data_IF_384429675788
#
_entry.id   IF_384429675788
#
_cell.length_a   1.000
_cell.length_b   1.000
_cell.length_c   1.000
_cell.angle_alpha   90.00
_cell.angle_beta   90.00
_cell.angle_gamma   90.00
#
_symmetry.space_group_name_H-M   'P 1'
#
loop_
_entity.id
_entity.type
_entity.pdbx_description
1 polymer ?
#
# COMPACT_ATOMS: atom_id res chain seq x y z
N UNK A 1 12.68 9.85 11.61
CA UNK A 1 13.79 11.06 9.74
C UNK A 1 12.97 12.13 9.62
N UNK A 2 13.99 13.03 8.88
CA UNK A 2 12.89 13.95 8.86
C UNK A 2 11.78 14.40 7.82
N UNK A 3 10.84 15.11 8.27
CA UNK A 3 9.97 15.48 7.46
C UNK A 3 10.27 16.04 6.25
N UNK A 4 9.85 15.98 4.82
CA UNK A 4 10.25 16.56 3.43
C UNK A 4 8.68 17.03 2.56
N UNK A 5 8.31 18.44 2.25
CA UNK A 5 7.92 18.61 1.73
C UNK A 5 8.51 18.64 -0.24
N UNK A 6 7.52 18.50 -0.90
CA UNK A 6 8.22 18.10 -2.25
C UNK A 6 6.77 18.27 -2.93
N UNK A 7 6.97 19.20 -3.70
CA UNK A 7 5.82 18.89 -5.65
C UNK A 7 6.63 18.05 -6.25
N UNK A 8 5.71 17.09 -6.78
CA UNK A 8 5.56 15.61 -7.34
C UNK A 8 5.59 16.08 -9.01
N UNK A 9 6.06 15.42 -9.91
CA UNK A 9 6.05 15.58 -11.14
C UNK A 9 5.67 14.34 -11.91
N UNK A 10 4.02 14.06 -11.95
CA UNK A 10 3.57 12.83 -12.35
C UNK A 10 3.76 13.39 -14.07
N UNK A 11 3.98 12.34 -14.72
CA UNK A 11 3.95 11.86 -15.77
C UNK A 11 2.41 11.87 -16.76
N UNK A 12 2.28 13.20 -17.36
CA UNK A 12 1.39 14.03 -17.97
C UNK A 12 0.25 12.13 -18.37
N UNK A 13 0.80 11.26 -19.30
CA UNK A 13 0.46 10.10 -19.58
C UNK A 13 -0.79 9.69 -18.65
N UNK A 14 -0.07 9.65 -17.03
CA UNK A 14 -0.77 8.78 -16.39
C UNK A 14 -1.39 9.50 -15.56
N UNK A 15 -1.07 10.97 -15.78
CA UNK A 15 -2.09 12.10 -14.23
C UNK A 15 -3.70 12.34 -14.59
N UNK A 16 -4.19 11.59 -13.70
CA UNK A 16 -5.75 11.71 -13.70
C UNK A 16 -6.46 12.78 -13.83
N UNK A 17 -5.36 14.14 -13.48
CA UNK A 17 -5.96 15.69 -13.43
C UNK A 17 -6.48 15.60 -14.82
N UNK A 18 -5.77 14.73 -16.50
CA UNK A 18 -5.91 14.62 -17.70
C UNK A 18 -6.54 14.37 -18.11
N UNK A 19 -7.41 13.04 -16.92
CA UNK A 19 -8.39 12.01 -17.69
C UNK A 19 -9.77 13.08 -17.92
N UNK A 20 -10.58 12.57 -19.33
CA UNK A 20 -11.88 12.75 -18.81
C UNK A 20 -12.65 11.89 -18.08
N UNK A 21 -12.69 10.88 -17.80
CA UNK A 21 -13.25 10.10 -16.67
C UNK A 21 -12.34 9.09 -15.80
N UNK A 22 -12.29 8.76 -14.73
CA UNK A 22 -11.81 7.90 -14.16
C UNK A 22 -12.46 6.28 -13.96
N UNK A 23 -12.11 5.41 -14.19
CA UNK A 23 -12.75 4.26 -14.27
C UNK A 23 -11.82 3.16 -13.81
N UNK A 24 -12.03 1.99 -13.06
CA UNK A 24 -10.96 0.63 -13.35
C UNK A 24 -9.66 0.92 -14.15
N UNK A 25 -9.84 0.46 -15.65
CA UNK A 25 -9.21 0.92 -16.31
C UNK A 25 -8.04 2.42 -16.53
N UNK A 26 -8.18 3.10 -16.08
CA UNK A 26 -7.65 4.26 -16.07
C UNK A 26 -5.86 3.86 -15.59
N UNK A 27 -5.13 4.58 -16.01
CA UNK A 27 -3.57 3.98 -16.18
C UNK A 27 -3.17 4.85 -15.19
N UNK A 28 -2.46 4.87 -13.89
CA UNK A 28 -1.95 5.55 -12.65
C UNK A 28 -0.06 5.12 -13.16
N UNK A 29 0.53 4.38 -13.93
CA UNK A 29 1.53 4.01 -14.35
C UNK A 29 1.69 2.61 -15.26
N UNK A 30 2.80 3.01 -15.78
CA UNK A 30 2.77 1.41 -16.56
C UNK A 30 2.77 0.46 -16.07
N UNK A 31 1.80 -0.52 -16.83
CA UNK A 31 0.74 -1.69 -16.44
C UNK A 31 0.00 -1.54 -15.18
N UNK A 32 0.15 -0.73 -15.00
CA UNK A 32 -0.39 -0.74 -13.10
C UNK A 32 -1.59 0.68 -13.82
N UNK A 33 -3.33 0.16 -13.22
CA UNK A 33 -4.31 0.36 -13.35
C UNK A 33 -5.28 0.82 -11.85
N UNK A 34 -6.26 1.80 -12.00
CA UNK A 34 -7.06 1.73 -10.95
C UNK A 34 -7.09 0.75 -10.17
N UNK A 35 -7.82 -0.60 -11.55
CA UNK A 35 -8.56 -1.83 -10.93
C UNK A 35 -7.45 -2.52 -9.62
N UNK A 36 -6.19 -2.65 -9.62
CA UNK A 36 -5.17 -2.80 -8.63
C UNK A 36 -5.71 -2.78 -7.39
N UNK A 37 -6.30 -1.65 -7.17
CA UNK A 37 -6.48 -0.87 -5.77
C UNK A 37 -7.98 -1.10 -5.27
N UNK A 38 -8.77 -1.63 -6.31
CA UNK A 38 -10.68 -1.61 -6.08
C UNK A 38 -11.19 -2.66 -5.16
N UNK A 39 -10.00 -2.63 -3.95
CA UNK A 39 -10.64 -3.75 -3.08
C UNK A 39 -9.08 -4.78 -2.84
N UNK A 40 -9.23 -5.87 -2.75
CA UNK A 40 -8.56 -7.22 -2.00
C UNK A 40 -9.07 -8.42 -2.81
N UNK A 41 -8.33 -9.42 -2.77
CA UNK A 41 -8.63 -10.63 -3.88
C UNK A 41 -9.96 -11.63 -3.20
N UNK A 42 -10.26 -11.47 -2.30
CA UNK A 42 -11.67 -11.76 -1.66
C UNK A 42 -13.08 -10.39 -1.27
N UNK A 43 -12.46 -9.58 -1.34
CA UNK A 43 -13.50 -8.48 -1.18
C UNK A 43 -12.80 -6.99 -2.44
N UNK A 44 -13.80 -7.35 -3.62
CA UNK A 44 -13.76 -6.46 -4.44
C UNK A 44 -14.88 -5.40 -4.28
N UNK A 45 -14.19 -4.31 -4.57
CA UNK A 45 -14.53 -3.06 -4.24
C UNK A 45 -14.58 -2.70 -5.39
N UNK A 46 -15.98 -1.86 -6.01
CA UNK A 46 -16.38 -0.97 -7.58
C UNK A 46 -15.96 0.28 -7.56
N UNK A 47 -15.62 1.26 -8.46
CA UNK A 47 -16.14 2.60 -8.38
C UNK A 47 -17.73 3.45 -8.51
N UNK A 48 -18.55 1.72 -8.94
CA UNK A 48 -19.79 2.87 -9.00
C UNK A 48 -20.59 2.82 -7.41
N UNK A 49 -19.66 2.83 -6.22
CA UNK A 49 -20.37 3.80 -5.13
C UNK A 49 -20.37 5.14 -5.06
N UNK A 50 -19.07 5.87 -5.60
CA UNK A 50 -18.42 6.99 -5.81
C UNK A 50 -19.39 7.67 -6.97
N UNK A 51 -20.35 8.70 -6.20
CA UNK A 51 -20.85 8.78 -7.91
C UNK A 51 -20.63 10.36 -8.01
N UNK A 52 -19.65 11.11 -7.29
CA UNK A 52 -18.92 12.22 -7.81
C UNK A 52 -17.56 11.93 -8.35
N UNK A 53 -17.11 12.55 -9.50
CA UNK A 53 -16.55 12.34 -10.23
C UNK A 53 -15.14 12.76 -9.83
N UNK A 54 -15.01 14.05 -8.89
CA UNK A 54 -14.31 14.86 -8.34
C UNK A 54 -13.64 13.81 -7.37
N UNK A 55 -14.42 13.18 -6.24
CA UNK A 55 -14.20 12.12 -5.78
C UNK A 55 -12.78 11.11 -6.64
N UNK A 56 -13.65 10.55 -7.67
CA UNK A 56 -12.47 9.40 -8.43
C UNK A 56 -11.22 10.06 -8.67
N UNK A 57 -11.38 11.35 -8.89
CA UNK A 57 -9.95 11.76 -9.44
C UNK A 57 -9.25 12.01 -8.12
N UNK A 58 -9.35 12.50 -6.69
CA UNK A 58 -9.15 12.51 -5.91
C UNK A 58 -8.15 11.14 -5.59
N UNK A 59 -9.10 10.08 -5.32
CA UNK A 59 -8.96 9.20 -5.14
C UNK A 59 -7.53 8.84 -5.80
N UNK A 60 -7.80 8.26 -7.48
CA UNK A 60 -6.92 8.33 -8.57
C UNK A 60 -5.53 9.07 -7.89
N UNK A 61 -5.26 10.12 -8.13
CA UNK A 61 -4.26 10.92 -7.44
C UNK A 61 -3.53 10.29 -6.21
N UNK A 62 -4.47 9.75 -5.47
CA UNK A 62 -3.71 9.08 -3.59
C UNK A 62 -3.37 8.10 -4.48
N UNK A 63 -3.56 7.44 -5.73
CA UNK A 63 -3.26 5.77 -6.04
C UNK A 63 -2.19 6.11 -6.96
N UNK A 64 -1.39 7.23 -7.26
CA UNK A 64 -0.44 7.41 -8.11
C UNK A 64 0.51 7.14 -7.37
N UNK A 65 0.61 7.38 -5.97
CA UNK A 65 2.03 7.33 -4.90
C UNK A 65 1.99 5.88 -4.87
N UNK A 66 1.06 4.81 -4.85
CA UNK A 66 0.84 3.52 -4.76
C UNK A 66 1.63 2.97 -5.98
N UNK A 67 1.28 3.32 -7.27
CA UNK A 67 1.39 3.18 -8.35
C UNK A 67 2.62 2.90 -8.45
N UNK A 68 3.45 3.94 -7.80
CA UNK A 68 4.91 4.30 -8.12
C UNK A 68 6.18 3.17 -6.73
N UNK A 69 5.15 3.27 -5.78
CA UNK A 69 5.84 2.08 -4.53
C UNK A 69 5.90 0.85 -5.42
N UNK A 70 4.30 0.58 -6.26
CA UNK A 70 4.38 -1.25 -6.78
C UNK A 70 5.73 -1.01 -8.07
N UNK A 71 5.87 0.38 -8.78
CA UNK A 71 6.44 0.42 -9.98
C UNK A 71 8.58 -0.75 -9.49
N UNK A 72 8.74 0.14 -8.42
CA UNK A 72 10.09 -0.63 -7.42
C UNK A 72 10.27 -2.24 -7.22
N UNK A 73 9.24 -2.40 -7.21
CA UNK A 73 9.25 -4.09 -7.46
C UNK A 73 8.64 -4.84 -8.80
N UNK A 74 7.20 -4.30 -9.81
CA UNK A 74 7.12 -4.85 -10.73
C UNK A 74 7.15 -4.10 -12.19
N UNK A 75 7.87 -3.54 -12.12
CA UNK A 75 8.78 -2.70 -13.41
C UNK A 75 9.61 -3.16 -13.91
N UNK A 76 9.88 -3.15 -15.27
CA UNK A 76 10.97 -3.59 -15.62
C UNK A 76 12.54 -3.36 -15.10
N UNK A 77 12.54 -2.27 -14.92
CA UNK A 77 13.89 -1.05 -14.50
C UNK A 77 13.96 -1.46 -13.38
N UNK A 78 13.18 -2.08 -11.99
CA UNK A 78 13.23 -2.64 -10.93
C UNK A 78 14.02 -3.30 -10.65
N UNK A 79 14.52 -3.02 -9.15
CA UNK A 79 15.35 -3.93 -8.75
C UNK A 79 15.49 -5.28 -8.85
N UNK A 80 16.40 -5.72 -9.18
CA UNK A 80 16.61 -7.27 -9.48
C UNK A 80 16.77 -8.54 -8.06
N UNK A 81 16.72 -7.40 -6.87
CA UNK A 81 16.69 -8.57 -5.69
C UNK A 81 15.32 -9.06 -5.71
N UNK A 82 14.08 -8.73 -6.28
CA UNK A 82 12.73 -8.98 -6.02
C UNK A 82 12.16 -9.82 -7.31
N UNK A 83 13.48 -10.21 -8.47
CA UNK A 83 12.66 -10.51 -9.60
C UNK A 83 11.99 -11.38 -9.62
N UNK A 84 11.88 -12.59 -8.82
CA UNK A 84 11.48 -13.89 -8.32
C UNK A 84 10.46 -13.69 -7.62
N UNK A 85 9.81 -12.33 -7.27
CA UNK A 85 8.88 -11.83 -6.14
C UNK A 85 7.72 -10.81 -6.92
N UNK A 86 6.53 -11.06 -6.67
CA UNK A 86 5.45 -10.05 -7.20
C UNK A 86 4.81 -9.87 -6.15
N UNK A 87 4.59 -8.23 -6.03
CA UNK A 87 4.01 -7.43 -5.16
C UNK A 87 2.02 -7.55 -5.69
N UNK A 88 1.35 -8.19 -4.48
CA UNK A 88 0.54 -8.04 -4.74
C UNK A 88 -0.43 -6.93 -3.38
N UNK A 89 -1.37 -6.03 -3.90
CA UNK A 89 -2.21 -5.15 -3.41
C UNK A 89 -3.26 -6.59 -2.77
N UNK A 90 -3.69 -6.59 -1.60
CA UNK A 90 -4.43 -7.80 -0.92
C UNK A 90 -5.67 -7.09 -0.05
N UNK A 91 -5.14 -5.44 0.58
CA UNK A 91 -6.31 -4.85 0.43
C UNK A 91 -5.90 -3.38 0.09
N UNK A 92 -6.93 -3.10 -0.59
CA UNK A 92 -7.16 -1.64 -1.00
C UNK A 92 -7.98 -0.50 -0.28
N UNK A 93 -8.96 -0.34 -1.50
CA UNK A 93 -10.53 1.36 -1.55
C UNK A 93 -10.83 -0.05 0.01
N UNK A 94 -11.26 1.08 0.98
CA UNK A 94 -12.54 0.47 1.96
C UNK A 94 -13.68 1.41 1.93
N UNK A 95 -14.88 0.46 1.65
CA UNK A 95 -16.07 1.02 1.48
C UNK A 95 -16.77 0.58 3.10
N UNK A 96 -17.32 1.93 3.61
CA UNK A 96 -17.63 1.82 4.57
C UNK A 96 -18.90 0.74 4.57
N UNK A 97 -19.47 0.18 5.35
CA UNK A 97 -20.77 -0.24 5.37
C UNK A 97 -22.06 0.55 6.08
N UNK A 98 -23.45 0.78 5.41
CA UNK A 98 -24.68 1.38 6.21
C UNK A 98 -24.24 1.58 7.88
N UNK A 99 -24.24 2.89 8.09
CA UNK A 99 -24.28 3.52 10.03
C UNK A 99 -22.96 2.97 9.99
N UNK A 100 -21.83 2.36 9.39
CA UNK A 100 -20.65 2.33 10.05
C UNK A 100 -19.79 3.74 10.18
N UNK A 101 -19.36 3.97 11.30
CA UNK A 101 -18.42 5.05 11.66
C UNK A 101 -16.92 4.60 11.61
N UNK A 102 -16.48 5.32 10.61
CA UNK A 102 -15.07 4.81 10.65
C UNK A 102 -14.09 5.39 11.56
N UNK A 103 -13.25 5.57 12.65
CA UNK A 103 -12.09 6.30 12.90
C UNK A 103 -11.46 6.93 12.34
N UNK A 104 -11.79 8.41 12.03
CA UNK A 104 -11.41 9.66 11.62
C UNK A 104 -9.93 10.21 11.65
N UNK A 105 -9.42 9.74 12.93
CA UNK A 105 -8.33 10.44 13.94
C UNK A 105 -6.93 9.29 12.92
N UNK A 106 -6.97 7.85 12.77
CA UNK A 106 -5.83 7.17 12.42
C UNK A 106 -6.40 5.75 12.05
N UNK A 107 -7.43 6.25 11.87
CA UNK A 107 -8.15 4.51 11.51
C UNK A 107 -7.88 4.11 10.45
N UNK A 108 -7.37 2.51 10.07
CA UNK A 108 -6.59 2.12 8.94
C UNK A 108 -7.78 2.06 7.62
N UNK A 109 -8.99 1.47 7.68
CA UNK A 109 -10.32 1.64 7.16
C UNK A 109 -10.78 3.08 6.51
N UNK A 110 -10.65 4.06 7.65
CA UNK A 110 -10.65 5.20 7.21
C UNK A 110 -9.88 6.02 6.34
N UNK A 111 -8.54 5.47 6.33
CA UNK A 111 -7.39 5.83 5.06
C UNK A 111 -7.51 5.52 4.31
N UNK A 112 -8.00 4.15 3.95
CA UNK A 112 -8.33 3.18 2.94
C UNK A 112 -9.24 3.62 2.27
N UNK A 113 -10.31 4.14 2.64
CA UNK A 113 -11.68 5.00 1.77
C UNK A 113 -11.16 5.98 1.39
N UNK A 114 -10.07 6.69 1.54
CA UNK A 114 -9.62 7.66 1.37
C UNK A 114 -7.93 7.44 0.02
N UNK A 115 -8.11 6.34 -0.10
CA UNK A 115 -7.04 5.56 -0.78
C UNK A 115 -5.36 6.17 -0.30
N UNK A 116 -5.25 6.40 1.05
CA UNK A 116 -4.52 6.16 1.59
C UNK A 116 -3.73 5.58 2.00
N UNK A 117 -4.30 4.56 2.43
CA UNK A 117 -3.59 3.38 3.07
C UNK A 117 -3.84 1.86 2.26
N UNK A 118 -2.77 1.36 1.68
CA UNK A 118 -2.79 -0.39 0.53
C UNK A 118 -2.08 -1.03 1.68
N UNK A 119 -2.64 -2.69 1.60
CA UNK A 119 -1.64 -3.71 1.98
C UNK A 119 -1.44 -4.34 1.17
N UNK A 120 -0.07 -4.80 1.11
CA UNK A 120 1.10 -5.49 0.95
C UNK A 120 1.40 -6.45 0.50
N UNK A 121 1.04 -7.86 -0.03
CA UNK A 121 1.75 -8.84 0.64
C UNK A 121 3.00 -9.04 -1.04
N UNK A 122 4.40 -9.77 -0.53
CA UNK A 122 5.41 -10.08 -1.14
C UNK A 122 4.93 -11.49 -1.48
N UNK A 123 4.65 -12.06 -2.68
CA UNK A 123 4.38 -13.05 -3.29
C UNK A 123 5.27 -13.97 -4.19
N UNK A 124 6.32 -14.86 -3.71
CA UNK A 124 6.90 -15.86 -4.73
C UNK A 124 6.59 -16.61 -5.41
N UNK A 125 7.52 -17.50 -6.82
CA UNK A 125 7.15 -18.20 -7.77
C UNK A 125 6.11 -19.27 -7.17
N UNK A 126 6.21 -19.83 -5.78
CA UNK A 126 5.13 -20.84 -5.64
C UNK A 126 3.86 -20.36 -5.58
N UNK A 127 3.74 -18.72 -5.73
CA UNK A 127 2.67 -18.65 -4.87
C UNK A 127 1.46 -18.25 -3.78
N UNK A 128 3.11 -18.75 -2.61
CA UNK A 128 3.14 -18.08 -1.59
C UNK A 128 3.61 -16.93 -1.18
N UNK A 129 3.16 -16.28 -0.10
CA UNK A 129 3.45 -14.98 0.95
C UNK A 129 5.57 -15.78 1.12
N UNK A 130 6.35 -14.74 0.51
CA UNK A 130 7.56 -15.07 0.85
C UNK A 130 8.03 -14.25 2.15
N UNK A 131 7.84 -14.58 3.28
CA UNK A 131 7.65 -14.04 4.43
C UNK A 131 9.37 -13.42 5.18
N UNK A 132 10.22 -14.00 5.09
CA UNK A 132 11.29 -13.45 5.04
C UNK A 132 11.85 -12.23 3.62
N UNK A 133 11.21 -12.64 3.00
CA UNK A 133 11.41 -11.51 1.30
C UNK A 133 10.51 -9.97 2.12
N UNK A 134 9.28 -10.62 2.25
CA UNK A 134 8.79 -9.46 3.04
C UNK A 134 9.71 -8.29 4.10
N UNK A 135 10.57 -9.09 5.01
CA UNK A 135 11.32 -8.17 5.52
C UNK A 135 12.17 -7.23 4.95
N UNK A 136 13.01 -7.98 4.04
CA UNK A 136 13.74 -7.32 3.12
C UNK A 136 13.03 -6.05 2.00
N UNK A 137 12.07 -6.33 1.97
CA UNK A 137 11.23 -5.06 0.56
C UNK A 137 10.96 -4.46 2.24
N UNK A 138 10.65 -3.90 3.04
CA UNK A 138 10.32 -3.21 4.15
C UNK A 138 11.77 -2.84 4.37
N UNK A 139 12.98 -3.35 4.51
CA UNK A 139 13.93 -2.70 4.52
C UNK A 139 14.39 -1.91 3.49
N UNK A 140 14.36 -2.35 2.25
CA UNK A 140 14.50 -1.73 0.31
C UNK A 140 13.41 -0.31 0.96
N UNK A 141 12.00 -0.65 0.96
CA UNK A 141 11.25 0.76 0.77
C UNK A 141 11.58 1.78 2.09
N UNK A 142 12.09 1.44 3.15
CA UNK A 142 12.72 2.52 4.15
C UNK A 142 13.63 3.00 3.42
N UNK A 143 14.76 2.85 2.46
CA UNK A 143 15.72 3.54 2.25
C UNK A 143 15.45 4.26 0.47
N UNK A 144 14.36 3.43 -0.30
CA UNK A 144 14.28 4.13 -1.76
C UNK A 144 13.02 4.82 -1.46
N UNK A 145 12.14 4.62 -1.03
CA UNK A 145 10.87 5.60 -1.45
C UNK A 145 10.36 6.22 -0.44
N UNK A 146 9.78 7.19 -0.44
CA UNK A 146 9.38 8.61 0.92
C UNK A 146 7.49 7.90 0.59
N UNK A 147 7.16 7.94 2.26
CA UNK A 147 5.98 7.74 2.60
C UNK A 147 5.72 8.58 4.01
N UNK A 148 4.24 8.46 4.39
CA UNK A 148 3.82 9.01 5.53
C UNK A 148 3.97 8.09 7.05
N UNK A 149 3.49 6.83 6.47
CA UNK A 149 3.95 5.70 7.61
C UNK A 149 4.03 4.20 6.65
N UNK A 150 5.06 3.44 7.30
CA UNK A 150 4.60 2.27 7.06
C UNK A 150 5.16 1.15 8.16
N UNK A 151 3.98 0.23 7.57
CA UNK A 151 3.95 -0.65 8.93
C UNK A 151 4.41 -2.31 8.40
N UNK A 152 5.82 -3.14 8.99
CA UNK A 152 5.51 -4.50 8.62
C UNK A 152 4.98 -5.20 9.76
N UNK A 153 3.65 -5.75 9.29
CA UNK A 153 2.74 -6.66 10.08
C UNK A 153 2.77 -7.92 9.95
N UNK A 154 3.07 -8.57 10.82
CA UNK A 154 3.13 -10.15 11.27
C UNK A 154 1.71 -10.30 12.08
N UNK A 155 1.15 -11.47 11.92
CA UNK A 155 0.17 -12.16 12.52
C UNK A 155 -0.17 -13.49 12.36
N UNK A 156 -0.32 -14.47 13.08
CA UNK A 156 -0.51 -16.09 13.56
C UNK A 156 -1.75 -15.91 13.17
N UNK A 157 -3.50 -15.28 12.66
CA UNK A 157 -4.20 -15.83 12.51
C UNK A 157 -4.84 -16.46 11.61
N UNK A 158 -3.98 -17.00 10.39
CA UNK A 158 -4.29 -18.13 9.81
C UNK A 158 -4.56 -19.21 10.25
N UNK A 159 -5.93 -20.16 9.81
CA UNK A 159 -6.48 -21.48 11.06
C UNK A 159 -5.10 -22.27 11.85
N UNK A 160 -4.05 -22.72 10.67
CA UNK A 160 -3.02 -23.34 11.13
C UNK A 160 -1.84 -22.98 11.69
N UNK A 161 -2.00 -21.61 12.33
CA UNK A 161 -1.42 -20.87 13.16
C UNK A 161 0.12 -20.23 12.25
N UNK A 162 -0.03 -20.13 10.56
CA UNK A 162 1.17 -19.92 10.04
C UNK A 162 1.31 -18.37 10.32
N UNK A 163 2.69 -18.68 10.59
CA UNK A 163 2.94 -16.56 10.66
C UNK A 163 2.50 -15.86 8.74
N UNK A 164 1.69 -15.01 8.74
CA UNK A 164 1.63 -14.48 7.90
C UNK A 164 2.76 -13.23 8.32
N UNK A 165 3.29 -12.32 6.89
CA UNK A 165 3.83 -11.08 6.94
C UNK A 165 3.56 -10.36 5.91
N UNK A 166 3.04 -9.06 6.15
CA UNK A 166 2.61 -7.78 5.14
C UNK A 166 2.86 -6.79 5.73
N UNK A 167 2.89 -5.79 4.42
CA UNK A 167 3.10 -4.36 4.52
C UNK A 167 1.61 -3.55 4.66
N UNK A 168 1.59 -2.47 5.29
CA UNK A 168 0.93 -1.28 4.97
C UNK A 168 1.11 -0.31 5.17
N UNK A 169 1.09 0.25 3.65
CA UNK A 169 2.51 1.25 3.29
C UNK A 169 0.80 2.41 3.26
N UNK A 170 1.14 3.47 3.97
CA UNK A 170 0.10 4.78 4.23
C UNK A 170 1.47 5.99 3.39
N UNK A 171 0.57 6.61 2.38
CA UNK A 171 0.96 7.30 1.76
C UNK A 171 0.33 8.97 2.44
N UNK A 172 0.93 9.77 2.16
CA UNK A 172 0.59 11.15 2.41
C UNK A 172 -0.56 11.85 1.61
N UNK A 173 -1.56 12.64 1.86
CA UNK A 173 -2.31 13.27 0.93
C UNK A 173 -1.73 14.03 0.05
N UNK A 174 -1.87 13.92 -0.97
CA UNK A 174 -1.65 14.70 -1.80
C UNK A 174 -2.40 16.10 -2.28
N UNK A 175 -2.01 17.29 -1.78
CA UNK A 175 -2.53 18.84 -1.84
C UNK A 175 -2.60 19.31 -3.20
N UNK A 176 -3.19 20.50 -3.34
CA UNK A 176 -3.35 21.07 -4.82
C UNK A 176 -2.23 21.39 -5.44
N UNK A 177 -1.13 21.38 -6.36
CA UNK A 177 -1.81 20.30 -7.61
C UNK A 177 -1.38 18.81 -7.26
N UNK A 178 -0.02 18.93 -6.71
CA UNK A 178 0.70 17.71 -6.70
C UNK A 178 1.61 17.89 -5.20
N UNK A 179 1.41 18.80 -4.27
CA UNK A 179 1.82 19.17 -3.28
C UNK A 179 1.98 17.81 -1.73
N UNK A 180 3.01 17.62 -1.66
CA UNK A 180 3.04 16.00 -0.66
C UNK A 180 4.05 16.38 0.48
N UNK A 181 4.06 16.04 1.46
CA UNK A 181 4.60 16.52 2.94
C UNK A 181 4.91 14.07 3.55
N UNK A 182 5.83 14.23 3.38
CA UNK A 182 6.66 12.94 3.66
C UNK A 182 6.74 12.99 5.13
N UNK A 183 6.48 11.98 6.48
CA UNK A 183 7.24 11.90 7.48
C UNK A 183 7.76 11.01 7.17
N UNK A 184 7.65 9.77 6.90
CA UNK A 184 8.33 8.52 6.77
C UNK A 184 8.54 7.34 8.10
N UNK A 185 7.47 7.59 8.73
CA UNK A 185 7.42 6.86 10.18
C UNK A 185 7.06 5.00 9.92
N UNK A 186 8.08 4.87 10.57
CA UNK A 186 7.80 3.01 10.23
C UNK A 186 7.42 2.42 12.24
N UNK A 187 6.84 1.32 11.76
CA UNK A 187 6.69 0.41 13.11
C UNK A 187 6.15 -1.55 12.38
N UNK A 188 7.12 -1.86 13.12
CA UNK A 188 6.54 -3.02 13.34
C UNK A 188 5.34 -3.84 14.10
N UNK A 189 4.60 -4.81 14.10
CA UNK A 189 3.42 -5.08 14.54
C UNK A 189 3.21 -6.51 14.50
N UNK A 190 3.03 -7.25 15.47
CA UNK A 190 2.70 -8.76 15.63
C UNK A 190 0.92 -8.93 16.08
N UNK A 191 0.21 -9.60 15.50
CA UNK A 191 -1.50 -9.61 16.10
C UNK A 191 -1.75 -8.17 16.56
N UNK A 192 -1.70 -7.36 15.74
CA UNK A 192 -2.27 -5.71 15.96
C UNK A 192 -1.53 -5.00 17.47
N UNK A 193 -0.46 -5.77 18.00
CA UNK A 193 0.30 -5.26 18.98
C UNK A 193 1.39 -4.66 18.52
N UNK A 194 2.30 -3.33 18.38
CA UNK A 194 3.06 -2.66 18.34
C UNK A 194 4.47 -2.94 18.91
N UNK A 195 5.33 -3.55 18.43
CA UNK A 195 6.72 -4.27 19.10
C UNK A 195 7.24 -3.39 19.10
N UNK A 196 7.91 -2.67 17.58
CA UNK A 196 8.99 -1.44 17.69
C UNK A 196 8.41 -0.15 16.76
N UNK A 197 8.95 1.12 17.02
CA UNK A 197 8.62 1.88 16.28
C UNK A 197 10.28 2.94 16.02
N UNK A 198 9.95 3.55 14.85
CA UNK A 198 11.45 3.91 14.52
C UNK A 198 12.44 3.16 13.71
N UNK A 199 12.09 1.81 13.96
CA UNK A 199 12.88 0.63 13.51
C UNK A 199 12.05 -0.12 13.15
N UNK A 200 13.28 -1.27 12.39
CA UNK A 200 11.97 -3.02 11.90
C UNK A 200 12.65 -3.78 12.71
N UNK A 201 11.53 -4.98 13.11
CA UNK A 201 11.87 -5.76 13.51
C UNK A 201 11.42 -6.73 12.97
N UNK A 202 12.45 -7.79 12.57
CA UNK A 202 11.57 -9.14 11.77
C UNK A 202 11.12 -10.20 12.90
N UNK A 203 10.04 -10.94 12.17
CA UNK A 203 9.56 -11.90 13.53
C UNK A 203 9.53 -13.29 12.83
N UNK A 204 10.52 -13.89 13.39
CA UNK A 204 10.63 -15.14 12.94
C UNK A 204 9.99 -16.37 13.27
N UNK A 205 9.34 -17.41 12.72
CA UNK A 205 8.70 -18.67 13.26
C UNK A 205 9.73 -19.76 14.43
N UNK A 206 9.22 -19.89 15.57
CA UNK A 206 9.81 -20.80 16.65
C UNK A 206 9.85 -21.98 15.42
N UNK A 207 11.17 -22.53 15.18
CA UNK A 207 11.31 -23.57 14.82
C UNK A 207 11.58 -24.31 16.56
N UNK A 208 10.75 -25.30 16.42
CA UNK A 208 10.56 -25.95 18.11
C UNK A 208 12.06 -27.05 17.06
N UNK A 209 13.06 -27.02 18.08
CA UNK A 209 14.20 -28.03 17.83
C UNK A 209 14.96 -27.21 18.94
N UNK A 210 14.61 -27.81 20.67
CA UNK A 210 15.24 -27.49 21.52
C UNK A 210 15.37 -29.26 21.88
#
# INVERSE_FOLDING_TARGET
MAVSTVDLLVDAKYNPVFQDSITSKTKLAPGISMAKFLGGDNDPVTLTHITDDDQKVLLAKQYVLHAEAMRTINSKDATKEFKDFRLQVVEGLYRAEEGENLDVSDGLNYLMSRGLAVVYELIGLDGKIAIEKTFDLAVYWKDNIQFDKMILDYDNYNPDNTLNAQIILVMPEVISPWTVTFNNNIETRYNNINQVTNELLEVLRTTASA
#
